data_IF_323971056932
#
_entry.id   IF_323971056932
#
_cell.length_a   1.000
_cell.length_b   1.000
_cell.length_c   1.000
_cell.angle_alpha   90.00
_cell.angle_beta   90.00
_cell.angle_gamma   90.00
#
_symmetry.space_group_name_H-M   'P 1'
#
loop_
_entity.id
_entity.type
_entity.pdbx_description
1 polymer ?
#
# COMPACT_ATOMS: atom_id res chain seq x y z
N UNK A 1 -3.48 6.51 7.43
CA UNK A 1 -2.44 7.65 6.97
C UNK A 1 -2.89 9.16 6.79
N UNK A 2 -2.66 10.36 7.20
CA UNK A 2 -3.49 11.50 6.69
C UNK A 2 -2.56 11.89 5.49
N UNK A 3 -2.73 12.66 4.93
CA UNK A 3 -2.14 13.33 3.78
C UNK A 3 -1.79 14.67 4.12
N UNK A 4 -0.42 14.83 4.63
CA UNK A 4 -0.20 15.94 5.27
C UNK A 4 1.17 16.59 4.38
N UNK A 5 0.87 18.40 4.48
CA UNK A 5 1.95 18.76 3.74
C UNK A 5 2.38 18.77 2.29
N UNK A 6 3.67 18.72 2.18
CA UNK A 6 3.75 18.92 0.58
C UNK A 6 3.42 17.58 -0.05
N UNK A 7 2.61 16.38 0.34
CA UNK A 7 2.00 15.25 -0.84
C UNK A 7 1.00 15.55 -0.88
N UNK A 8 -0.02 16.44 0.52
CA UNK A 8 -1.26 17.11 0.33
C UNK A 8 -1.11 17.73 -1.17
N UNK A 9 -0.29 19.05 -0.87
CA UNK A 9 0.22 20.24 -1.87
C UNK A 9 0.53 19.81 -3.23
N UNK A 10 1.21 18.39 -3.42
CA UNK A 10 0.98 18.04 -5.01
C UNK A 10 0.00 17.40 -5.55
N UNK A 11 -0.84 16.39 -4.10
CA UNK A 11 -1.93 15.85 -4.89
C UNK A 11 -2.71 16.95 -5.79
N UNK A 12 -3.14 17.52 -4.65
CA UNK A 12 -4.33 18.63 -5.05
C UNK A 12 -4.11 19.13 -5.88
N UNK A 13 -2.98 19.90 -6.26
CA UNK A 13 -2.37 20.40 -7.40
C UNK A 13 -2.03 19.63 -8.60
N UNK A 14 -1.72 18.76 -9.18
CA UNK A 14 -1.55 17.45 -9.68
C UNK A 14 -2.84 16.52 -10.12
N UNK A 15 -2.88 15.94 -9.13
CA UNK A 15 -4.40 14.84 -8.98
C UNK A 15 -5.04 15.05 -7.91
N UNK A 16 -6.15 15.94 -7.75
CA UNK A 16 -7.07 16.53 -7.14
C UNK A 16 -8.25 15.48 -6.34
N UNK A 17 -8.29 14.44 -7.83
CA UNK A 17 -9.07 13.02 -7.49
C UNK A 17 -8.61 11.80 -6.24
N UNK A 18 -7.63 12.14 -6.72
CA UNK A 18 -6.59 11.34 -5.50
C UNK A 18 -6.89 11.29 -4.59
N UNK A 19 -7.32 12.29 -3.79
CA UNK A 19 -7.95 11.84 -2.09
C UNK A 19 -9.06 11.56 -2.32
N UNK A 20 -10.29 11.17 -3.29
CA UNK A 20 -11.29 10.54 -3.09
C UNK A 20 -11.18 8.93 -3.74
N UNK A 21 -9.89 8.78 -3.54
CA UNK A 21 -9.63 7.01 -4.19
C UNK A 21 -8.71 6.65 -2.64
N UNK A 22 -8.72 7.68 -1.78
CA UNK A 22 -7.93 6.92 -0.40
C UNK A 22 -9.53 6.51 0.53
N UNK A 23 -9.13 5.08 1.02
CA UNK A 23 -9.86 4.76 2.01
C UNK A 23 -9.44 4.66 3.55
N UNK A 24 -10.33 5.01 4.65
CA UNK A 24 -9.51 4.54 6.05
C UNK A 24 -9.41 3.63 6.40
N UNK A 25 -10.30 2.39 5.85
CA UNK A 25 -9.94 0.87 6.70
C UNK A 25 -9.41 0.17 5.57
N UNK A 26 -8.48 -0.61 6.13
CA UNK A 26 -7.54 -2.04 5.49
C UNK A 26 -8.01 -2.09 4.36
N UNK A 27 -8.91 -3.21 4.87
CA UNK A 27 -9.90 -4.03 4.07
C UNK A 27 -10.20 -3.75 2.64
N UNK A 28 -10.59 -2.40 2.96
CA UNK A 28 -10.99 -2.12 1.08
C UNK A 28 -9.93 -1.88 0.40
N UNK A 29 -9.17 -0.69 1.49
CA UNK A 29 -7.53 -0.18 0.39
C UNK A 29 -6.90 -1.32 -0.04
N UNK A 30 -6.57 -2.69 0.61
CA UNK A 30 -6.01 -3.69 0.08
C UNK A 30 -7.33 -4.55 -0.77
N UNK A 31 -8.21 -4.39 -0.35
CA UNK A 31 -9.21 -5.25 -1.51
C UNK A 31 -8.93 -6.93 -1.42
N UNK A 32 -9.75 -8.13 -1.98
CA UNK A 32 -9.58 -9.45 -2.08
C UNK A 32 -8.56 -10.11 -3.60
N UNK A 33 -8.05 -9.04 -4.08
CA UNK A 33 -7.14 -9.85 -5.21
C UNK A 33 -6.54 -8.49 -5.65
N UNK A 34 -4.96 -8.65 -6.56
CA UNK A 34 -4.71 -7.59 -7.50
C UNK A 34 -3.29 -7.17 -7.05
N UNK A 35 -2.90 -5.88 -7.52
CA UNK A 35 -1.11 -5.32 -7.20
C UNK A 35 -1.48 -4.58 -5.70
N UNK A 36 -0.47 -4.06 -5.06
CA UNK A 36 -0.34 -3.64 -4.04
C UNK A 36 1.03 -3.25 -4.10
N UNK A 37 0.88 -1.80 -3.91
CA UNK A 37 2.15 -0.84 -4.18
C UNK A 37 2.86 -0.59 -2.74
N UNK A 38 3.72 -1.17 -2.07
CA UNK A 38 4.20 -0.52 -0.65
C UNK A 38 5.26 0.31 -0.78
N UNK A 39 4.16 1.52 -0.66
CA UNK A 39 5.65 2.75 -1.07
C UNK A 39 5.69 2.98 0.43
N UNK A 40 5.24 2.87 1.20
CA UNK A 40 5.92 3.38 2.68
C UNK A 40 5.09 2.74 4.02
N UNK A 41 5.80 2.38 4.54
CA UNK A 41 4.95 1.63 6.37
C UNK A 41 3.87 2.51 6.41
N UNK A 42 2.35 2.09 6.63
CA UNK A 42 1.82 3.15 6.98
C UNK A 42 0.36 2.26 7.78
N UNK A 43 1.00 0.86 7.79
CA UNK A 43 0.00 -0.51 8.87
C UNK A 43 0.91 -0.96 9.52
N UNK A 44 0.25 -1.78 10.53
CA UNK A 44 0.83 -2.72 11.43
C UNK A 44 0.89 -3.92 10.72
N UNK A 45 2.22 -4.42 10.41
CA UNK A 45 2.45 -6.05 9.82
C UNK A 45 1.20 -7.23 9.99
N UNK A 46 1.21 -7.13 11.22
CA UNK A 46 -0.27 -7.87 12.11
C UNK A 46 -1.86 -7.73 11.28
N UNK A 47 -1.59 -6.76 10.99
CA UNK A 47 -3.10 -6.40 10.35
C UNK A 47 -3.29 -6.60 8.79
N UNK A 48 -1.81 -6.01 8.31
CA UNK A 48 -1.71 -6.53 6.59
C UNK A 48 -1.16 -8.15 6.89
N UNK A 49 -1.16 -8.66 7.31
CA UNK A 49 -0.80 -10.35 7.49
C UNK A 49 -2.19 -10.79 7.18
N UNK A 50 -3.16 -10.40 7.87
CA UNK A 50 -4.18 -10.94 8.02
C UNK A 50 -5.32 -11.14 6.72
N UNK A 51 -5.12 -9.82 5.88
CA UNK A 51 -5.45 -8.81 4.74
C UNK A 51 -5.06 -9.73 3.23
N UNK A 52 -3.40 -9.50 3.50
CA UNK A 52 -2.87 -10.11 2.24
C UNK A 52 -2.73 -11.84 1.49
N UNK A 53 -3.41 -12.11 0.98
CA UNK A 53 -3.80 -13.63 0.51
C UNK A 53 -2.94 -13.45 -1.10
N UNK A 54 -2.72 -14.83 -1.22
CA UNK A 54 -1.41 -15.54 -2.21
C UNK A 54 -2.47 -14.93 -3.67
N UNK A 55 -4.10 -14.58 -3.82
CA UNK A 55 -4.43 -13.82 -4.74
C UNK A 55 -3.67 -12.40 -4.95
N UNK A 56 -2.95 -11.57 -3.86
CA UNK A 56 -2.26 -10.39 -4.05
C UNK A 56 -1.08 -10.58 -4.95
N UNK A 57 -0.39 -9.16 -5.49
CA UNK A 57 1.36 -9.47 -5.54
C UNK A 57 1.88 -8.14 -5.04
N UNK A 58 2.43 -8.03 -4.71
CA UNK A 58 3.43 -7.33 -3.77
C UNK A 58 4.21 -6.80 -4.48
N UNK A 59 4.16 -5.41 -5.03
CA UNK A 59 5.89 -4.72 -5.61
C UNK A 59 5.88 -3.75 -4.02
N UNK A 60 7.66 -3.95 -3.62
CA UNK A 60 7.70 -3.36 -2.77
C UNK A 60 8.79 -2.35 -3.13
N UNK A 61 8.77 -0.86 -3.42
CA UNK A 61 9.15 0.36 -3.86
C UNK A 61 9.80 0.81 -2.49
N UNK A 62 10.39 0.45 -1.56
CA UNK A 62 10.39 1.10 -0.46
C UNK A 62 11.13 0.42 0.66
N UNK A 63 11.68 -0.85 0.00
CA UNK A 63 12.54 -2.12 0.95
C UNK A 63 11.99 -2.40 2.31
N UNK A 64 10.72 -2.23 2.31
CA UNK A 64 9.82 -3.43 3.40
C UNK A 64 9.92 -5.03 3.46
N UNK A 65 11.44 -5.13 3.75
CA UNK A 65 11.42 -6.57 3.74
C UNK A 65 10.59 -7.73 4.17
N UNK A 66 9.75 -6.83 5.44
CA UNK A 66 9.09 -8.31 6.23
C UNK A 66 7.65 -8.47 5.26
N UNK A 67 7.32 -7.68 4.25
CA UNK A 67 6.33 -8.42 3.28
C UNK A 67 6.76 -9.43 2.87
N UNK A 68 7.87 -10.10 2.60
CA UNK A 68 8.77 -11.45 1.72
C UNK A 68 7.63 -12.36 3.19
N UNK A 69 7.63 -12.40 3.95
CA UNK A 69 6.71 -13.75 4.82
C UNK A 69 5.25 -13.19 4.50
N UNK A 70 4.39 -12.84 3.54
CA UNK A 70 3.30 -12.73 3.37
C UNK A 70 3.02 -14.03 2.57
N UNK A 71 1.94 -14.59 2.50
CA UNK A 71 1.22 -15.56 1.90
C UNK A 71 1.23 -14.65 -0.38
N UNK A 72 1.39 -13.94 -0.08
CA UNK A 72 1.19 -13.57 -1.44
C UNK A 72 2.63 -13.11 -2.59
N UNK A 73 2.57 -13.08 -3.60
CA UNK A 73 3.60 -12.85 -4.48
C UNK A 73 4.67 -11.63 -3.92
N UNK A 74 6.08 -11.47 -3.55
CA UNK A 74 6.43 -10.39 -3.40
C UNK A 74 7.38 -10.26 -4.39
N UNK A 75 7.89 -9.20 -4.78
CA UNK A 75 8.81 -8.36 -5.54
C UNK A 75 9.33 -6.76 -5.51
N UNK A 76 11.15 -6.93 -5.27
CA UNK A 76 11.54 -5.48 -4.96
C UNK A 76 11.58 -5.07 -6.45
N UNK A 77 10.97 -3.59 -5.99
CA UNK A 77 11.54 -2.99 -7.26
C UNK A 77 12.86 -2.94 -7.69
N UNK A 78 14.09 -2.65 -7.21
CA UNK A 78 15.12 -3.02 -7.66
C UNK A 78 16.05 -3.69 -6.66
N UNK A 79 15.68 -5.22 -6.43
CA UNK A 79 15.92 -6.26 -5.45
C UNK A 79 15.70 -7.48 -5.21
#
# INVERSE_FOLDING_TARGET
AALVGANKRVIDTKMPHLASLLHTDLATAIGARGLIVAAQKCAPLAELKKLVTANHHVLDVNGWADLKEFSAKYEGFCW
#
